data_IF_971646659061
#
_entry.id   IF_971646659061
#
_cell.length_a   1.000
_cell.length_b   1.000
_cell.length_c   1.000
_cell.angle_alpha   90.00
_cell.angle_beta   90.00
_cell.angle_gamma   90.00
#
_symmetry.space_group_name_H-M   'P 1'
#
loop_
_entity.id
_entity.type
_entity.pdbx_description
1 polymer ?
#
# COMPACT_ATOMS: atom_id res chain seq x y z
N UNK A 1 -16.00 5.74 -5.17
CA UNK A 1 -14.86 4.91 -5.93
C UNK A 1 -13.63 4.86 -5.16
N UNK A 2 -13.93 3.52 -4.87
CA UNK A 2 -12.92 2.78 -4.04
C UNK A 2 -11.71 2.13 -4.65
N UNK A 3 -10.36 2.54 -4.67
CA UNK A 3 -9.22 1.93 -4.77
C UNK A 3 -8.53 1.53 -3.67
N UNK A 4 -8.50 0.06 -3.31
CA UNK A 4 -7.79 -0.43 -1.97
C UNK A 4 -6.46 -1.49 -2.22
N UNK A 5 -5.98 -1.46 -0.93
CA UNK A 5 -5.18 -2.75 -0.43
C UNK A 5 -6.29 -4.44 0.15
N UNK A 6 -6.18 -5.05 -0.41
CA UNK A 6 -6.47 -5.93 -0.06
C UNK A 6 -5.84 -7.25 0.22
N UNK A 7 -5.69 -8.04 1.42
CA UNK A 7 -4.16 -8.95 1.74
C UNK A 7 -3.23 -8.27 1.16
N UNK A 8 -2.29 -8.99 2.53
CA UNK A 8 -0.62 -8.30 2.30
C UNK A 8 0.10 -9.56 2.78
N UNK A 9 0.80 -10.11 1.79
CA UNK A 9 1.92 -11.14 2.05
C UNK A 9 3.43 -10.14 2.15
N UNK A 10 3.60 -10.22 3.23
CA UNK A 10 4.65 -10.07 4.01
C UNK A 10 6.16 -10.80 4.09
N UNK A 11 6.70 -11.15 3.36
CA UNK A 11 8.21 -11.39 2.74
C UNK A 11 9.06 -11.19 3.47
N UNK A 12 9.47 -10.00 4.50
CA UNK A 12 10.15 -9.16 4.99
C UNK A 12 9.88 -9.77 6.60
N UNK A 13 11.68 -9.73 7.06
CA UNK A 13 11.86 -10.01 8.47
C UNK A 13 11.02 -8.79 9.56
N UNK A 14 10.71 -7.97 8.47
CA UNK A 14 10.09 -6.84 9.85
C UNK A 14 8.48 -6.85 9.59
N UNK A 15 8.24 -5.96 10.89
CA UNK A 15 6.66 -5.77 10.54
C UNK A 15 6.23 -4.60 9.61
N UNK A 16 5.47 -4.71 8.47
CA UNK A 16 4.43 -4.11 7.55
C UNK A 16 3.25 -3.31 7.80
N UNK A 17 3.15 -1.86 7.97
CA UNK A 17 2.14 -1.23 8.86
C UNK A 17 1.87 0.09 7.73
N UNK A 18 0.01 -0.55 8.08
CA UNK A 18 -0.71 0.34 7.11
C UNK A 18 -1.18 1.32 8.13
N UNK A 19 -1.29 2.75 7.52
CA UNK A 19 -1.16 3.89 8.25
C UNK A 19 -2.68 4.17 7.26
N UNK A 20 -3.62 4.62 7.46
CA UNK A 20 -4.79 5.28 6.67
C UNK A 20 -4.90 6.84 7.51
N UNK A 21 -4.42 7.92 6.51
CA UNK A 21 -4.75 8.77 7.23
C UNK A 21 -6.38 9.57 6.45
N UNK A 22 -7.12 8.56 6.26
CA UNK A 22 -8.32 9.29 5.91
C UNK A 22 -9.01 8.22 6.64
N UNK A 23 -8.87 7.20 6.76
CA UNK A 23 -9.89 6.35 8.25
C UNK A 23 -8.58 5.38 8.62
N UNK A 24 -8.44 6.03 9.82
CA UNK A 24 -7.60 5.25 10.79
C UNK A 24 -7.75 4.65 11.62
N UNK A 25 -8.78 3.34 11.49
CA UNK A 25 -9.69 2.49 11.85
C UNK A 25 -9.45 1.56 11.30
N UNK A 26 -8.89 1.59 9.73
CA UNK A 26 -8.67 0.56 9.48
C UNK A 26 -7.23 0.29 8.68
N UNK A 27 -6.09 1.20 9.66
CA UNK A 27 -4.62 0.93 9.95
C UNK A 27 -4.46 -0.66 10.58
N UNK A 28 -3.55 -1.43 9.94
CA UNK A 28 -3.37 -2.50 10.31
C UNK A 28 -1.72 -2.44 10.00
N UNK A 29 -1.63 -3.90 10.85
CA UNK A 29 -0.27 -4.60 10.70
C UNK A 29 0.27 -5.82 10.48
N UNK A 30 0.69 -6.21 9.77
CA UNK A 30 1.22 -7.84 9.57
C UNK A 30 2.86 -7.83 9.55
N UNK A 31 2.38 -9.48 10.66
CA UNK A 31 3.98 -9.60 11.23
C UNK A 31 4.73 -10.26 10.06
N UNK A 32 6.12 -10.12 10.39
CA UNK A 32 7.45 -10.81 9.54
C UNK A 32 6.97 -11.94 9.21
N UNK A 33 7.35 -12.43 7.82
CA UNK A 33 7.41 -13.88 7.34
C UNK A 33 5.56 -13.99 7.25
N UNK A 34 4.96 -13.03 7.10
CA UNK A 34 3.50 -13.87 7.14
C UNK A 34 2.49 -13.38 6.01
N UNK A 35 1.10 -13.88 5.75
CA UNK A 35 0.36 -13.28 4.88
C UNK A 35 -0.76 -13.00 5.91
N UNK A 36 -1.42 -12.00 5.86
CA UNK A 36 -2.77 -11.28 6.22
C UNK A 36 -3.75 -11.02 5.44
N UNK A 37 -4.80 -11.42 5.42
CA UNK A 37 -5.88 -11.99 4.29
C UNK A 37 -7.10 -10.97 4.42
N UNK A 38 -6.92 -10.85 5.64
CA UNK A 38 -8.12 -9.27 6.01
C UNK A 38 -7.63 -8.33 6.07
N UNK A 39 -6.31 -7.68 5.83
CA UNK A 39 -6.12 -6.62 5.12
C UNK A 39 -6.91 -5.73 4.44
N UNK A 40 -7.62 -4.53 5.11
CA UNK A 40 -8.16 -3.65 4.11
C UNK A 40 -7.55 -2.66 4.62
N UNK A 41 -7.00 -1.60 3.68
CA UNK A 41 -6.23 -0.63 3.71
C UNK A 41 -7.41 0.36 2.08
N UNK A 42 -7.90 1.49 2.32
CA UNK A 42 -8.15 2.33 1.65
C UNK A 42 -7.43 3.13 0.95
N UNK A 43 -6.78 3.32 -0.64
CA UNK A 43 -6.06 3.98 -1.03
C UNK A 43 -6.39 5.39 -1.61
N UNK A 44 -6.35 6.27 -0.87
CA UNK A 44 -7.13 7.64 -1.21
C UNK A 44 -6.26 8.66 -2.38
N UNK A 45 -7.39 9.03 -3.05
CA UNK A 45 -7.48 9.98 -3.93
C UNK A 45 -6.72 11.45 -3.67
N UNK A 46 -6.31 11.70 -3.00
CA UNK A 46 -5.74 13.15 -2.44
C UNK A 46 -4.58 12.25 -1.65
N UNK A 47 -3.30 13.20 -2.42
CA UNK A 47 -1.65 13.08 -1.82
C UNK A 47 -1.75 13.54 -0.35
N UNK A 48 -2.11 14.35 0.01
CA UNK A 48 -2.51 15.28 1.38
C UNK A 48 -2.95 14.10 2.63
N UNK A 49 -3.60 13.17 1.82
CA UNK A 49 -4.23 12.06 2.69
C UNK A 49 -3.97 10.65 2.53
N UNK A 50 -2.75 10.62 2.04
CA UNK A 50 -2.16 9.22 1.64
C UNK A 50 -2.56 7.81 2.68
N UNK A 51 -2.83 6.84 2.09
CA UNK A 51 -1.99 5.65 2.62
C UNK A 51 -0.48 5.62 2.89
N UNK A 52 0.09 5.39 4.10
CA UNK A 52 1.09 5.05 4.46
C UNK A 52 1.55 3.79 4.55
N UNK A 53 2.36 3.33 3.95
CA UNK A 53 2.83 1.85 4.14
C UNK A 53 4.30 1.66 4.62
N UNK A 54 4.52 1.93 5.95
CA UNK A 54 5.62 1.16 6.55
C UNK A 54 6.09 0.04 6.04
N UNK A 55 7.56 -0.15 6.00
CA UNK A 55 8.16 -1.68 5.51
C UNK A 55 9.41 -1.81 6.46
N UNK A 56 10.20 -2.58 6.66
CA UNK A 56 11.58 -2.86 7.19
C UNK A 56 12.97 -1.63 5.89
N UNK A 57 12.18 -1.69 4.55
CA UNK A 57 12.74 -0.33 3.84
C UNK A 57 12.69 1.17 4.41
N UNK A 58 11.29 1.08 4.60
CA UNK A 58 11.20 2.72 5.01
C UNK A 58 10.08 3.07 4.96
N UNK A 59 9.53 4.46 4.80
CA UNK A 59 7.92 4.43 4.87
C UNK A 59 7.78 4.87 3.22
N UNK A 60 6.95 4.27 2.23
CA UNK A 60 6.18 4.31 1.14
C UNK A 60 4.53 5.28 1.36
N UNK A 61 4.31 6.11 0.78
CA UNK A 61 3.35 6.82 0.72
C UNK A 61 2.60 6.19 -0.25
N UNK A 62 1.06 5.82 -0.38
CA UNK A 62 0.39 5.36 -1.78
C UNK A 62 -0.54 6.50 -2.03
N UNK A 63 -0.94 6.47 -3.27
CA UNK A 63 -2.06 7.41 -3.04
C UNK A 63 -2.70 7.13 -4.78
N UNK A 64 -4.04 7.41 -5.25
CA UNK A 64 -4.75 7.41 -6.85
C UNK A 64 -4.54 8.72 -7.06
N UNK A 65 -4.16 8.60 -7.97
CA UNK A 65 -3.90 9.83 -9.13
C UNK A 65 -4.46 9.31 -10.53
N UNK A 66 -4.98 10.32 -11.16
CA UNK A 66 -4.98 10.07 -12.99
C UNK A 66 -5.45 8.57 -13.67
N UNK A 67 -6.18 8.00 -12.53
CA UNK A 67 -6.46 6.51 -13.07
C UNK A 67 -4.99 5.57 -12.84
N UNK A 68 -3.98 5.66 -11.76
CA UNK A 68 -2.91 4.90 -11.34
C UNK A 68 -2.99 4.90 -10.09
N UNK A 69 -2.54 3.96 -9.11
CA UNK A 69 -1.83 3.96 -8.01
C UNK A 69 -0.25 4.53 -7.97
N UNK A 70 -0.15 5.46 -7.58
CA UNK A 70 1.46 6.65 -7.42
C UNK A 70 2.05 5.78 -6.10
N UNK A 71 3.46 5.78 -6.34
CA UNK A 71 3.81 6.04 -4.26
C UNK A 71 5.08 6.82 -4.65
N UNK A 72 5.14 6.96 -3.48
CA UNK A 72 6.79 7.40 -3.07
C UNK A 72 7.63 7.02 -1.52
N UNK A 73 8.88 6.96 -1.93
CA UNK A 73 9.22 6.56 -0.74
C UNK A 73 9.54 7.68 0.12
N UNK A 74 9.86 7.96 1.03
CA UNK A 74 10.13 8.86 2.59
C UNK A 74 11.67 8.87 2.30
N UNK A 75 12.70 9.15 1.44
CA UNK A 75 13.70 8.54 1.15
C UNK A 75 14.20 9.61 0.05
N UNK A 76 13.18 9.99 -0.56
CA UNK A 76 13.54 11.67 -1.32
C UNK A 76 13.81 10.85 -3.09
N UNK A 77 13.42 9.41 -3.26
CA UNK A 77 13.52 9.23 -4.57
C UNK A 77 12.03 9.51 -5.11
N UNK A 78 12.13 9.90 -6.18
CA UNK A 78 10.58 10.77 -6.60
C UNK A 78 9.45 9.88 -7.00
N UNK A 79 8.54 10.37 -7.22
CA UNK A 79 7.22 9.47 -7.29
C UNK A 79 7.35 8.44 -8.84
N UNK A 80 6.88 7.07 -8.18
CA UNK A 80 6.67 5.87 -9.10
C UNK A 80 5.12 5.24 -9.51
N UNK A 81 4.60 4.72 -10.68
CA UNK A 81 3.88 4.02 -10.96
C UNK A 81 3.80 2.92 -10.27
N UNK A 82 2.72 2.13 -9.07
CA UNK A 82 2.72 0.78 -9.01
C UNK A 82 1.68 -0.16 -9.87
N UNK A 83 0.71 0.45 -10.38
CA UNK A 83 -0.34 0.04 -10.58
C UNK A 83 -1.17 0.38 -11.97
N UNK A 84 -1.52 0.13 -12.56
CA UNK A 84 -2.95 0.92 -13.66
C UNK A 84 -4.28 0.51 -12.83
N UNK A 85 -5.30 1.58 -13.26
CA UNK A 85 -6.36 1.53 -12.30
C UNK A 85 -7.29 1.33 -13.67
N UNK A 86 -8.37 0.21 -13.79
CA UNK A 86 -8.92 -0.15 -15.34
C UNK A 86 -10.33 -0.03 -14.94
N UNK A 87 -10.85 -0.27 -13.57
CA UNK A 87 -11.95 -0.06 -13.64
C UNK A 87 -11.96 0.54 -11.91
N UNK A 88 -13.43 1.40 -11.89
CA UNK A 88 -13.51 1.60 -9.93
C UNK A 88 -14.75 0.83 -9.72
N UNK A 89 -15.08 0.32 -8.39
CA UNK A 89 -13.65 0.41 -7.27
C UNK A 89 -12.65 -1.03 -7.91
N UNK A 90 -11.65 -1.03 -7.65
CA UNK A 90 -10.57 -1.78 -8.07
C UNK A 90 -9.80 -2.19 -6.56
N UNK A 91 -9.74 -3.76 -6.38
CA UNK A 91 -8.80 -3.78 -5.37
C UNK A 91 -7.61 -4.66 -5.73
N UNK A 92 -6.14 -4.67 -5.18
CA UNK A 92 -4.47 -4.90 -5.27
C UNK A 92 -4.82 -5.83 -4.08
N UNK A 93 -4.09 -6.68 -4.59
CA UNK A 93 -3.09 -7.55 -3.46
C UNK A 93 -1.66 -7.03 -3.52
N UNK A 94 -1.58 -7.06 -1.92
CA UNK A 94 0.00 -6.10 -1.77
C UNK A 94 1.18 -7.44 -1.26
N UNK A 95 1.96 -7.76 -2.34
CA UNK A 95 3.75 -8.09 -1.45
C UNK A 95 4.84 -7.25 -1.33
N UNK A 96 4.93 -7.79 0.15
CA UNK A 96 5.88 -6.97 0.71
C UNK A 96 7.46 -7.79 0.39
N UNK A 97 8.37 -7.47 -0.41
CA UNK A 97 9.69 -8.67 -0.89
C UNK A 97 10.46 -8.40 1.04
N UNK A 98 11.39 -9.35 0.81
CA UNK A 98 12.56 -9.91 1.94
C UNK A 98 13.38 -8.37 2.01
N UNK A 99 13.41 -7.52 0.86
CA UNK A 99 14.29 -6.27 1.35
C UNK A 99 12.57 -5.13 1.50
N UNK A 100 11.97 -5.42 1.64
CA UNK A 100 10.85 -4.69 1.94
C UNK A 100 10.23 -3.79 0.24
N UNK A 101 10.75 -4.26 -0.49
CA UNK A 101 10.14 -3.14 -1.51
C UNK A 101 8.90 -4.10 -1.66
N UNK A 102 7.64 -2.73 -2.02
CA UNK A 102 6.29 -2.95 -2.61
C UNK A 102 6.25 -3.65 -3.97
N UNK A 103 5.49 -4.26 -3.87
CA UNK A 103 4.43 -4.85 -5.26
C UNK A 103 3.14 -4.96 -4.98
N UNK A 104 2.13 -4.70 -5.96
CA UNK A 104 1.08 -4.74 -5.93
C UNK A 104 0.37 -5.57 -7.28
N UNK A 105 -0.88 -5.95 -7.45
CA UNK A 105 -1.18 -7.02 -8.22
C UNK A 105 -3.19 -6.80 -7.78
N UNK A 106 -3.44 -6.76 -8.96
CA UNK A 106 -5.29 -6.80 -9.18
C UNK A 106 -5.49 -8.13 -8.56
N UNK A 107 -6.58 -7.75 -7.87
CA UNK A 107 -7.08 -9.06 -7.12
C UNK A 107 -8.34 -9.58 -7.78
#
# INVERSE_FOLDING_TARGET
>A
MTTGIRGCDNQSNSYVSFVNQEHAGDSRSVKPRSYDGDVYAWISQHKERPLSVQTGRGRCILWDDDWKVKAEWDDGSGEFVLAQIHHSPQDYSMTVSDTGDITIKER
#
